data_IF_020074217493
#
_entry.id   IF_020074217493
#
_cell.length_a   1.000
_cell.length_b   1.000
_cell.length_c   1.000
_cell.angle_alpha   90.00
_cell.angle_beta   90.00
_cell.angle_gamma   90.00
#
_symmetry.space_group_name_H-M   'P 1'
#
loop_
_entity.id
_entity.type
_entity.pdbx_description
1 polymer ?
#
# COMPACT_ATOMS: atom_id res chain seq x y z
N UNK A 1 -12.39 2.03 11.17
CA UNK A 1 -11.12 1.93 10.61
C UNK A 1 -11.61 1.65 9.04
N UNK A 2 -10.65 2.18 8.50
CA UNK A 2 -10.36 1.44 7.05
C UNK A 2 -10.12 -0.09 7.27
N UNK A 3 -11.00 -0.96 6.60
CA UNK A 3 -10.30 -2.35 6.55
C UNK A 3 -9.22 -3.10 6.41
N UNK A 4 -8.17 -2.25 5.48
CA UNK A 4 -6.93 -2.15 4.80
C UNK A 4 -5.46 -2.08 6.02
N UNK A 5 -5.36 -0.72 7.05
CA UNK A 5 -4.62 -0.43 7.47
C UNK A 5 -3.49 -1.76 8.52
N UNK A 6 -3.98 -2.33 8.98
CA UNK A 6 -3.59 -3.74 9.39
C UNK A 6 -2.49 -4.16 8.46
N UNK A 7 -3.07 -4.36 7.16
CA UNK A 7 -2.21 -4.87 6.50
C UNK A 7 -0.65 -4.35 5.44
N UNK A 8 -1.64 -2.72 5.65
CA UNK A 8 -0.39 -2.11 5.30
C UNK A 8 0.58 -1.40 5.93
N UNK A 9 0.57 -1.86 7.11
CA UNK A 9 1.20 -1.96 8.47
C UNK A 9 2.76 -2.99 8.31
N UNK A 10 1.46 -3.81 8.34
CA UNK A 10 2.24 -5.58 8.28
C UNK A 10 3.13 -5.44 7.07
N UNK A 11 2.70 -4.82 5.75
CA UNK A 11 3.51 -5.08 4.44
C UNK A 11 4.63 -3.99 4.35
N UNK A 12 4.45 -2.52 4.66
CA UNK A 12 5.70 -1.85 5.56
C UNK A 12 6.76 -2.48 6.21
N UNK A 13 6.17 -2.95 7.25
CA UNK A 13 7.20 -3.88 8.10
C UNK A 13 7.97 -4.74 7.49
N UNK A 14 7.66 -5.88 6.84
CA UNK A 14 8.17 -7.39 6.26
C UNK A 14 8.62 -6.32 4.73
N UNK A 15 8.56 -5.56 3.77
CA UNK A 15 9.32 -5.36 2.48
C UNK A 15 10.75 -5.54 2.92
N UNK A 16 11.19 -6.30 2.23
CA UNK A 16 12.81 -6.86 2.05
C UNK A 16 13.41 -7.46 3.16
N UNK A 17 12.68 -7.69 4.05
CA UNK A 17 12.83 -8.29 5.44
C UNK A 17 13.03 -9.62 5.18
N UNK A 18 12.20 -9.94 4.36
CA UNK A 18 12.05 -12.13 4.28
C UNK A 18 12.58 -12.84 2.96
N UNK A 19 12.40 -11.65 2.12
CA UNK A 19 13.26 -12.16 0.52
C UNK A 19 12.15 -12.57 -0.42
N UNK A 20 10.45 -12.15 0.11
CA UNK A 20 9.79 -12.95 -0.17
C UNK A 20 8.82 -11.51 -1.30
N UNK A 21 8.16 -11.92 -2.54
CA UNK A 21 7.37 -11.14 -2.72
C UNK A 21 6.27 -10.78 -2.13
N UNK A 22 5.41 -9.60 -1.97
CA UNK A 22 4.75 -9.04 -1.22
C UNK A 22 3.34 -8.79 -1.68
N UNK A 23 1.46 -9.35 -1.92
CA UNK A 23 0.51 -9.20 -2.08
C UNK A 23 0.01 -8.36 -1.35
N UNK A 24 -0.75 -7.20 -1.89
CA UNK A 24 -1.72 -6.30 -0.84
C UNK A 24 -3.26 -7.27 -1.16
N UNK A 25 -3.56 -7.65 -0.10
CA UNK A 25 -5.04 -7.42 -0.22
C UNK A 25 -5.37 -7.24 0.47
N UNK A 26 -7.02 -7.07 0.77
CA UNK A 26 -7.89 -6.29 1.99
C UNK A 26 -8.52 -5.23 1.16
N UNK A 27 -9.76 -4.64 1.27
CA UNK A 27 -10.48 -3.93 1.22
C UNK A 27 -10.19 -2.69 0.03
N UNK A 28 -9.10 -3.35 -1.35
CA UNK A 28 -8.91 -2.55 -1.83
C UNK A 28 -9.75 -2.28 -3.15
N UNK A 29 -10.37 -0.59 -2.88
CA UNK A 29 -11.55 -0.39 -3.67
C UNK A 29 -11.36 0.93 -4.97
N UNK A 30 -9.62 1.29 -4.76
CA UNK A 30 -9.78 2.22 -5.79
C UNK A 30 -8.29 2.45 -5.28
N UNK A 31 -7.63 3.74 -6.53
CA UNK A 31 -6.32 3.56 -6.74
C UNK A 31 -5.71 4.39 -5.42
N UNK A 32 -6.05 5.48 -4.80
CA UNK A 32 -5.40 5.78 -3.35
C UNK A 32 -5.05 4.52 -2.50
N UNK A 33 -5.93 3.33 -2.31
CA UNK A 33 -5.49 2.93 -1.55
C UNK A 33 -4.71 1.73 -2.31
N UNK A 34 -4.90 1.22 -3.54
CA UNK A 34 -3.66 0.50 -3.95
C UNK A 34 -2.37 1.68 -4.39
N UNK A 35 -2.15 2.33 -4.41
CA UNK A 35 -1.10 3.33 -4.05
C UNK A 35 -0.22 3.01 -2.77
N UNK A 36 -1.20 3.23 -1.97
CA UNK A 36 -0.78 3.23 -0.67
C UNK A 36 0.20 1.71 -0.25
N UNK A 37 -1.03 0.62 -0.31
CA UNK A 37 -0.04 -1.00 -1.09
C UNK A 37 1.73 -0.93 -1.25
N UNK A 38 1.52 -0.20 -2.82
CA UNK A 38 2.63 -0.09 -3.57
C UNK A 38 3.70 0.56 -2.79
N UNK A 39 3.42 1.83 -2.08
CA UNK A 39 3.89 2.82 -1.64
C UNK A 39 4.78 1.45 -0.20
N UNK A 40 3.95 1.10 0.37
CA UNK A 40 4.05 0.23 1.63
C UNK A 40 5.16 -0.68 1.17
N UNK A 41 4.80 -1.15 -0.17
CA UNK A 41 6.13 -2.47 -0.78
C UNK A 41 5.52 -3.71 -1.31
N UNK A 42 4.61 -3.22 -1.73
CA UNK A 42 3.54 -4.69 -2.51
C UNK A 42 4.14 -4.65 -3.99
N UNK A 43 4.21 -5.83 -4.46
CA UNK A 43 4.54 -6.03 -5.78
C UNK A 43 3.28 -6.43 -6.46
N UNK A 44 1.93 -6.94 -5.98
CA UNK A 44 1.43 -6.85 -6.61
C UNK A 44 0.19 -6.91 -5.83
N UNK A 45 -1.21 -6.33 -6.18
CA UNK A 45 -2.59 -5.75 -5.37
C UNK A 45 -3.56 -6.80 -6.00
N UNK A 46 -4.43 -7.33 -5.00
CA UNK A 46 -5.66 -7.64 -5.00
C UNK A 46 -7.09 -6.83 -4.86
N UNK A 47 -7.96 -7.17 -5.82
CA UNK A 47 -8.81 -5.55 -6.17
C UNK A 47 -10.18 -6.86 -6.31
N UNK A 48 -10.10 -8.25 -5.54
CA UNK A 48 -11.26 -8.63 -6.34
C UNK A 48 -12.88 -8.48 -5.55
N UNK A 49 -13.37 -7.54 -4.52
CA UNK A 49 -14.89 -6.95 -4.16
C UNK A 49 -14.88 -6.16 -4.97
N UNK A 50 -13.93 -4.89 -5.41
CA UNK A 50 -14.32 -4.04 -6.45
C UNK A 50 -14.60 -4.76 -7.60
N UNK A 51 -13.91 -5.51 -8.19
CA UNK A 51 -14.30 -6.30 -9.51
C UNK A 51 -15.44 -7.14 -9.37
N UNK A 52 -15.74 -7.82 -8.34
CA UNK A 52 -17.36 -7.94 -8.33
C UNK A 52 -17.97 -7.30 -8.07
N UNK A 53 -18.43 -5.99 -7.61
CA UNK A 53 -19.46 -5.05 -7.65
C UNK A 53 -19.17 -3.89 -8.75
N UNK A 54 -18.03 -3.89 -9.53
CA UNK A 54 -18.24 -2.74 -10.74
C UNK A 54 -17.76 -3.52 -11.25
N UNK A 55 -17.83 -4.67 -12.08
CA UNK A 55 -17.31 -5.59 -13.24
C UNK A 55 -15.52 -5.07 -13.74
N UNK A 56 -15.63 -5.54 -14.80
CA UNK A 56 -14.16 -5.08 -15.89
C UNK A 56 -13.69 -3.80 -15.84
N UNK A 57 -14.66 -3.35 -15.78
CA UNK A 57 -14.49 -1.93 -16.54
C UNK A 57 -13.69 -1.14 -15.14
N UNK A 58 -13.66 -1.45 -13.95
CA UNK A 58 -13.35 -0.98 -12.73
C UNK A 58 -11.94 -1.05 -12.72
N UNK A 59 -11.71 -2.24 -13.37
CA UNK A 59 -9.68 -2.20 -13.47
C UNK A 59 -9.14 -1.60 -14.41
N UNK A 60 -10.05 -1.02 -15.53
CA UNK A 60 -9.58 0.35 -16.30
C UNK A 60 -9.73 1.79 -15.62
N UNK A 61 -10.32 1.98 -14.81
CA UNK A 61 -10.61 3.15 -13.83
C UNK A 61 -9.71 3.13 -12.86
N UNK A 62 -9.36 1.77 -12.41
CA UNK A 62 -8.44 1.69 -11.08
C UNK A 62 -6.77 1.99 -11.57
N UNK A 63 -7.11 1.43 -12.95
CA UNK A 63 -5.52 2.12 -13.70
C UNK A 63 -5.17 3.21 -14.16
N UNK A 64 -6.14 3.71 -14.74
CA UNK A 64 -6.12 5.09 -15.02
C UNK A 64 -6.00 5.73 -13.69
N UNK A 65 -7.04 6.08 -12.90
CA UNK A 65 -6.87 6.76 -11.79
C UNK A 65 -5.24 6.83 -11.07
N UNK A 66 -4.65 5.51 -10.85
CA UNK A 66 -3.44 5.37 -10.33
C UNK A 66 -2.14 5.90 -11.42
N UNK A 67 -2.14 5.97 -12.65
CA UNK A 67 -1.41 6.63 -13.53
C UNK A 67 -1.62 8.26 -13.32
N UNK A 68 -2.73 8.84 -13.03
CA UNK A 68 -2.30 10.63 -12.70
C UNK A 68 -2.11 10.70 -11.28
N UNK A 69 -2.81 9.58 -10.23
CA UNK A 69 -1.86 9.63 -8.87
C UNK A 69 -0.46 9.76 -8.91
N UNK A 70 0.47 8.88 -9.83
CA UNK A 70 1.91 8.70 -10.28
C UNK A 70 2.43 10.13 -10.65
N UNK A 71 1.62 10.53 -11.68
CA UNK A 71 2.33 11.61 -12.48
C UNK A 71 2.30 12.69 -11.60
N UNK A 72 0.72 13.09 -10.53
CA UNK A 72 1.09 13.99 -9.74
C UNK A 72 1.88 13.72 -8.34
N UNK A 73 2.09 12.92 -8.06
CA UNK A 73 3.79 12.42 -7.24
C UNK A 73 4.73 12.67 -7.42
N UNK A 74 4.94 12.69 -8.94
CA UNK A 74 6.65 12.39 -9.66
C UNK A 74 6.65 10.78 -10.06
N UNK A 75 5.94 10.05 -9.75
CA UNK A 75 6.93 8.76 -10.11
C UNK A 75 6.45 8.40 -11.35
N UNK A 76 7.52 8.04 -12.10
CA UNK A 76 7.69 7.41 -13.75
C UNK A 76 7.52 6.12 -13.48
N UNK A 77 7.28 4.63 -12.56
CA UNK A 77 6.99 3.77 -12.88
C UNK A 77 6.47 2.81 -11.54
N UNK A 78 5.40 2.10 -11.30
CA UNK A 78 5.66 1.34 -10.09
C UNK A 78 6.64 0.99 -9.26
N UNK A 79 7.80 0.66 -9.56
CA UNK A 79 8.49 0.44 -9.45
C UNK A 79 8.93 1.47 -8.29
N UNK A 80 9.03 2.74 -9.00
CA UNK A 80 9.65 3.96 -8.09
C UNK A 80 8.98 4.04 -7.00
N UNK A 81 7.75 3.88 -7.14
CA UNK A 81 6.80 4.00 -5.76
C UNK A 81 6.82 3.13 -4.73
N UNK A 82 7.49 1.70 -5.64
CA UNK A 82 7.26 0.37 -4.48
C UNK A 82 8.13 0.47 -3.39
N UNK A 83 7.93 0.48 -1.86
CA UNK A 83 8.16 0.56 -1.03
C UNK A 83 8.71 1.93 -0.02
N UNK A 84 8.40 3.18 -0.99
CA UNK A 84 9.30 4.86 -0.37
C UNK A 84 8.42 4.34 0.84
N UNK A 85 7.08 4.66 1.26
CA UNK A 85 6.66 4.54 2.74
C UNK A 85 7.08 3.20 3.66
N UNK A 86 7.95 2.44 3.27
CA UNK A 86 8.33 0.95 4.12
C UNK A 86 9.56 1.69 5.69
N UNK A 87 9.13 0.74 6.13
CA UNK A 87 10.33 0.70 7.28
C UNK A 87 11.42 0.96 6.49
N UNK A 88 11.79 0.45 5.83
CA UNK A 88 12.68 0.44 5.57
C UNK A 88 13.66 1.70 4.62
N UNK A 89 12.66 2.45 4.34
CA UNK A 89 12.97 3.60 3.58
C UNK A 89 13.17 4.60 4.39
N UNK A 90 13.53 4.75 5.67
CA UNK A 90 13.02 5.65 7.10
C UNK A 90 14.75 5.78 7.49
N UNK A 91 15.52 4.69 7.51
CA UNK A 91 16.86 4.50 8.05
C UNK A 91 16.76 4.59 9.32
N UNK A 92 15.63 4.60 9.95
CA UNK A 92 15.88 4.78 11.65
C UNK A 92 13.86 3.65 11.92
N UNK A 93 14.67 2.33 11.89
CA UNK A 93 13.68 1.49 12.01
C UNK A 93 12.49 1.04 13.27
N UNK A 94 14.05 1.35 14.28
CA UNK A 94 13.35 1.51 15.73
C UNK A 94 12.28 2.65 16.20
N UNK A 95 12.60 3.68 15.63
CA UNK A 95 11.45 5.04 15.62
C UNK A 95 10.18 4.36 14.87
N UNK A 96 10.15 4.17 13.91
CA UNK A 96 9.43 3.62 13.15
C UNK A 96 8.42 2.42 13.65
N UNK A 97 8.83 1.78 14.55
CA UNK A 97 8.25 0.58 15.18
C UNK A 97 7.56 1.58 16.24
N UNK A 98 8.79 1.96 17.08
CA UNK A 98 7.91 2.79 18.56
C UNK A 98 6.45 3.49 18.00
N UNK A 99 6.67 4.16 16.99
CA UNK A 99 5.26 5.20 15.92
C UNK A 99 4.33 4.40 16.05
N UNK A 100 4.35 3.23 15.20
CA UNK A 100 2.98 2.10 14.98
C UNK A 100 3.00 1.86 16.25
N UNK A 101 3.60 1.33 17.54
CA UNK A 101 2.86 0.66 18.67
C UNK A 101 2.75 1.77 19.89
N UNK A 102 3.30 3.00 19.43
CA UNK A 102 2.27 4.34 20.06
C UNK A 102 0.61 4.10 19.47
N UNK A 103 0.64 4.36 18.16
CA UNK A 103 -0.47 4.49 17.66
C UNK A 103 -1.83 2.87 17.52
N UNK A 104 -1.00 2.13 17.81
CA UNK A 104 -1.75 0.72 18.82
C UNK A 104 -2.19 0.75 20.17
N UNK A 105 -1.36 1.35 20.53
CA UNK A 105 -2.01 1.54 22.35
C UNK A 105 -2.80 2.48 22.54
N UNK A 106 -2.77 3.70 21.66
CA UNK A 106 -3.74 4.94 21.51
C UNK A 106 -5.00 5.27 20.24
N UNK A 107 -5.28 3.71 19.92
CA UNK A 107 -6.20 4.02 18.69
C UNK A 107 -5.98 4.80 17.40
N UNK A 108 -5.29 5.60 17.25
CA UNK A 108 -4.89 6.61 16.73
C UNK A 108 -4.48 5.66 15.06
N UNK A 109 -5.54 5.48 14.40
CA UNK A 109 -5.41 5.05 12.78
C UNK A 109 -5.31 5.95 11.98
#
# INVERSE_FOLDING_TARGET
GDEYHDSLRWMALLFQRTGIELCGATGIHDAQTMAKFILAGASAVQICSALYKGGWKTVGKILDDLRILMEAQGFSSVDSMRGRLSAKSTGRLDEYMRLQYIKALTGIS
#
